data_IF_934446408517
#
_entry.id   IF_934446408517
#
_cell.length_a   1.000
_cell.length_b   1.000
_cell.length_c   1.000
_cell.angle_alpha   90.00
_cell.angle_beta   90.00
_cell.angle_gamma   90.00
#
_symmetry.space_group_name_H-M   'P 1'
#
loop_
_entity.id
_entity.type
_entity.pdbx_description
1 polymer ?
#
# COMPACT_ATOMS: atom_id res chain seq x y z
N UNK A 1 51.74 -22.38 -27.43
CA UNK A 1 50.72 -22.14 -27.54
C UNK A 1 49.69 -22.40 -25.87
N UNK A 2 49.61 -21.33 -24.92
CA UNK A 2 48.76 -21.32 -24.10
C UNK A 2 47.51 -21.75 -24.20
N UNK A 3 46.81 -22.53 -23.05
CA UNK A 3 45.22 -22.53 -23.27
C UNK A 3 44.81 -21.04 -21.93
N UNK A 4 43.71 -20.68 -22.44
CA UNK A 4 42.84 -19.98 -21.67
C UNK A 4 42.06 -20.54 -20.92
N UNK A 5 42.38 -19.89 -19.04
CA UNK A 5 41.26 -20.68 -18.63
C UNK A 5 39.86 -20.14 -18.91
N UNK A 6 39.00 -20.43 -19.00
CA UNK A 6 37.43 -20.17 -18.78
C UNK A 6 37.15 -19.85 -17.22
N UNK A 7 36.89 -18.98 -16.76
CA UNK A 7 36.31 -18.20 -15.47
C UNK A 7 34.81 -18.99 -16.05
N UNK A 8 34.19 -19.55 -15.49
CA UNK A 8 32.98 -19.64 -15.36
C UNK A 8 32.60 -18.81 -13.96
N UNK A 9 32.01 -18.07 -13.59
CA UNK A 9 31.33 -17.20 -12.61
C UNK A 9 29.70 -17.52 -12.74
N UNK A 10 29.48 -19.29 -12.22
CA UNK A 10 27.85 -19.48 -12.29
C UNK A 10 27.76 -18.42 -10.80
N UNK A 11 26.57 -17.88 -11.21
CA UNK A 11 25.44 -17.21 -10.36
C UNK A 11 24.99 -18.27 -9.85
N UNK A 12 24.74 -18.63 -8.89
CA UNK A 12 23.38 -19.64 -8.41
C UNK A 12 21.96 -18.61 -8.14
N UNK A 13 21.43 -18.76 -9.32
CA UNK A 13 20.12 -18.46 -9.37
C UNK A 13 19.55 -18.74 -8.16
N UNK A 14 19.17 -18.04 -7.07
CA UNK A 14 18.43 -18.09 -6.12
C UNK A 14 16.89 -18.97 -6.33
N UNK A 15 16.94 -20.04 -5.76
CA UNK A 15 15.43 -20.70 -6.07
C UNK A 15 14.01 -19.49 -6.39
N UNK A 16 13.14 -19.46 -7.95
CA UNK A 16 12.24 -18.64 -7.90
C UNK A 16 11.46 -19.58 -6.78
N UNK A 17 11.12 -19.10 -5.65
CA UNK A 17 9.84 -19.73 -4.91
C UNK A 17 8.62 -19.28 -5.78
N UNK A 18 7.96 -20.27 -6.95
CA UNK A 18 6.59 -19.64 -7.10
C UNK A 18 5.20 -21.04 -6.39
N UNK A 19 4.89 -20.03 -6.10
CA UNK A 19 3.17 -20.42 -5.57
C UNK A 19 2.49 -21.11 -7.04
N UNK A 20 2.68 -22.29 -6.59
CA UNK A 20 2.04 -23.29 -7.59
C UNK A 20 0.63 -23.71 -7.03
N UNK A 21 -0.29 -23.30 -8.01
CA UNK A 21 -1.75 -23.61 -7.57
C UNK A 21 -2.34 -21.90 -7.35
N UNK A 22 -3.45 -22.93 -6.80
CA UNK A 22 -4.91 -21.96 -6.44
C UNK A 22 -4.43 -21.65 -4.89
N UNK A 23 -4.88 -20.75 -3.65
CA UNK A 23 -4.77 -20.51 -2.65
C UNK A 23 -5.09 -21.98 -2.29
N UNK A 24 -4.38 -22.13 -0.99
CA UNK A 24 -4.52 -23.31 -0.47
C UNK A 24 -5.78 -23.64 0.08
N UNK A 25 -6.16 -25.03 0.29
CA UNK A 25 -7.58 -25.32 0.15
C UNK A 25 -8.56 -25.06 1.99
N UNK A 26 -7.33 -25.05 2.59
CA UNK A 26 -7.36 -24.79 4.47
C UNK A 26 -6.86 -23.66 4.47
N UNK A 27 -7.49 -22.77 4.41
CA UNK A 27 -6.94 -21.62 5.07
C UNK A 27 -6.90 -21.53 6.92
N UNK A 28 -5.84 -20.62 7.77
CA UNK A 28 -5.54 -21.24 8.56
C UNK A 28 -6.04 -20.92 9.71
N UNK A 29 -6.79 -19.23 9.66
CA UNK A 29 -7.71 -18.73 10.18
C UNK A 29 -9.06 -18.20 9.83
N UNK A 30 -9.59 -17.87 11.11
CA UNK A 30 -11.19 -17.21 10.50
C UNK A 30 -11.34 -15.68 10.71
N UNK A 31 -12.22 -15.40 9.70
CA UNK A 31 -12.27 -14.11 9.41
C UNK A 31 -13.63 -13.43 10.16
N UNK A 32 -13.69 -12.47 10.93
CA UNK A 32 -14.15 -12.37 11.97
C UNK A 32 -14.75 -10.40 11.28
N UNK A 33 -15.98 -9.87 11.16
CA UNK A 33 -16.49 -8.79 10.91
C UNK A 33 -16.25 -7.55 12.16
N UNK A 34 -15.42 -6.37 11.52
CA UNK A 34 -15.54 -5.67 12.46
C UNK A 34 -16.31 -4.76 12.75
N UNK A 35 -16.27 -4.14 11.11
CA UNK A 35 -17.29 -3.46 11.08
C UNK A 35 -17.46 -2.87 9.40
N UNK A 36 -18.83 -2.25 9.47
CA UNK A 36 -19.68 -2.23 8.22
C UNK A 36 -19.80 -0.82 7.79
N UNK A 37 -19.64 -0.87 5.97
CA UNK A 37 -19.73 0.90 5.99
C UNK A 37 -20.39 0.95 5.08
N UNK A 38 -21.71 1.52 5.34
CA UNK A 38 -22.73 1.95 4.21
C UNK A 38 -22.51 3.14 3.57
N UNK A 39 -21.48 4.35 3.72
CA UNK A 39 -21.18 5.59 3.06
C UNK A 39 -20.57 5.20 2.04
N UNK A 40 -19.10 5.71 1.78
CA UNK A 40 -18.19 5.80 0.66
C UNK A 40 -16.96 4.61 0.91
N UNK A 41 -16.34 3.89 -0.26
CA UNK A 41 -15.30 2.62 -0.28
C UNK A 41 -14.22 3.19 0.52
N UNK A 42 -14.62 2.47 1.64
CA UNK A 42 -12.73 2.07 2.40
C UNK A 42 -11.72 1.82 1.23
N UNK A 43 -10.29 2.33 1.75
CA UNK A 43 -9.33 1.83 1.28
C UNK A 43 -8.28 1.53 2.24
N UNK A 44 -7.66 2.50 3.12
CA UNK A 44 -6.59 2.21 4.34
C UNK A 44 -7.68 1.75 5.55
N UNK A 45 -6.46 1.33 6.48
CA UNK A 45 -7.02 1.16 7.96
C UNK A 45 -5.54 1.12 8.57
N UNK A 46 -5.35 1.53 9.30
CA UNK A 46 -4.76 1.74 10.42
C UNK A 46 -4.86 1.15 12.23
N UNK A 47 -4.38 0.63 12.99
CA UNK A 47 -5.07 0.27 14.44
C UNK A 47 -3.36 0.73 15.51
N UNK A 48 -3.57 1.78 16.29
CA UNK A 48 -3.05 2.47 17.35
C UNK A 48 -2.45 0.83 18.48
N UNK A 49 -1.64 1.52 18.76
CA UNK A 49 -1.18 0.67 19.71
C UNK A 49 -2.05 0.72 21.35
N UNK A 50 -2.92 1.71 21.07
CA UNK A 50 -3.84 1.40 22.26
C UNK A 50 -5.33 0.88 21.76
N UNK A 51 -5.38 0.44 20.71
CA UNK A 51 -6.77 -0.40 20.34
C UNK A 51 -7.74 0.99 19.01
N UNK A 52 -7.52 1.65 18.93
CA UNK A 52 -8.14 2.99 18.19
C UNK A 52 -7.96 2.56 17.15
N UNK A 53 -8.99 2.28 16.22
CA UNK A 53 -9.38 1.54 14.38
C UNK A 53 -9.25 3.13 13.61
N UNK A 54 -8.55 3.35 12.28
CA UNK A 54 -8.86 4.80 11.78
C UNK A 54 -9.08 3.84 10.34
N UNK A 55 -9.68 4.22 9.93
CA UNK A 55 -10.10 4.14 8.30
C UNK A 55 -9.89 5.37 7.63
N UNK A 56 -9.63 4.94 6.34
CA UNK A 56 -9.99 6.38 5.46
C UNK A 56 -10.94 5.93 3.91
N UNK A 57 -11.51 7.01 3.36
CA UNK A 57 -11.55 7.25 1.77
C UNK A 57 -11.54 7.86 1.16
N UNK A 58 -10.80 7.35 0.04
CA UNK A 58 -10.33 8.35 -1.37
C UNK A 58 -11.13 9.31 -1.48
N UNK A 59 -11.24 10.70 -2.19
CA UNK A 59 -12.24 11.37 -3.32
C UNK A 59 -12.03 10.26 -4.79
N UNK A 60 -13.17 8.89 -4.62
CA UNK A 60 -12.79 8.24 -6.22
C UNK A 60 -14.52 8.50 -6.16
N UNK A 61 -15.33 9.68 -6.32
CA UNK A 61 -16.38 9.26 -6.95
C UNK A 61 -17.87 9.51 -6.05
N UNK A 62 -17.31 8.71 -4.81
CA UNK A 62 -18.46 8.82 -3.74
C UNK A 62 -18.77 10.12 -3.34
N UNK A 63 -19.68 10.49 -2.42
CA UNK A 63 -19.85 11.19 -1.69
C UNK A 63 -19.29 10.73 -0.40
N UNK A 64 -17.88 11.55 0.03
CA UNK A 64 -17.06 11.41 1.07
C UNK A 64 -17.00 12.39 2.14
N UNK A 65 -18.21 12.26 3.17
CA UNK A 65 -18.02 13.27 4.54
C UNK A 65 -17.07 13.84 5.03
N UNK A 66 -16.17 12.90 5.37
CA UNK A 66 -14.63 12.81 6.23
C UNK A 66 -14.02 11.45 5.37
N UNK A 67 -12.47 12.25 4.83
CA UNK A 67 -11.37 11.88 4.14
C UNK A 67 -11.10 10.48 4.94
N UNK A 68 -10.60 11.23 6.48
CA UNK A 68 -10.02 9.94 7.51
C UNK A 68 -11.30 9.88 8.82
N UNK A 69 -11.55 8.88 9.08
CA UNK A 69 -12.23 8.70 10.47
C UNK A 69 -11.60 7.35 11.93
N UNK A 70 -12.30 7.75 13.00
CA UNK A 70 -11.94 6.73 14.00
C UNK A 70 -13.04 6.15 14.21
N UNK A 71 -13.04 4.88 14.53
CA UNK A 71 -13.89 3.84 14.60
C UNK A 71 -14.23 4.02 16.08
N UNK A 72 -15.78 4.55 16.80
CA UNK A 72 -15.85 5.08 17.95
C UNK A 72 -17.06 4.45 18.16
N UNK A 73 -17.67 3.66 19.17
CA UNK A 73 -18.25 2.87 19.45
C UNK A 73 -19.56 2.05 18.46
N UNK A 74 -18.71 1.92 16.97
CA UNK A 74 -19.27 1.50 15.95
C UNK A 74 -20.03 3.01 15.32
N UNK A 75 -19.47 3.81 15.41
CA UNK A 75 -19.86 5.20 14.47
C UNK A 75 -18.31 5.59 13.84
N UNK A 76 -18.69 6.79 12.75
CA UNK A 76 -17.89 6.40 12.04
C UNK A 76 -17.53 8.23 12.07
N UNK A 77 -16.21 8.56 13.29
CA UNK A 77 -16.32 9.78 13.72
C UNK A 77 -14.84 10.29 12.80
N UNK A 78 -15.33 11.67 12.22
CA UNK A 78 -13.88 12.63 11.27
C UNK A 78 -13.27 12.80 12.11
N UNK A 79 -12.02 12.31 12.01
CA UNK A 79 -10.52 12.51 12.56
C UNK A 79 -9.68 13.32 11.87
N UNK A 80 -8.72 14.19 12.40
CA UNK A 80 -8.69 14.40 14.01
C UNK A 80 -9.32 15.55 14.65
N UNK A 81 -10.33 15.90 13.57
CA UNK A 81 -11.72 16.59 13.15
C UNK A 81 -12.37 16.94 12.01
N UNK A 82 -13.39 17.87 11.51
CA UNK A 82 -14.03 17.89 10.69
C UNK A 82 -13.55 19.14 10.19
N UNK A 83 -12.60 19.77 10.53
CA UNK A 83 -12.18 21.18 9.79
C UNK A 83 -10.64 20.61 8.86
N UNK A 84 -9.97 19.66 9.12
CA UNK A 84 -9.29 18.75 8.77
C UNK A 84 -10.03 18.07 7.43
N UNK A 85 -10.97 17.82 7.44
CA UNK A 85 -11.79 16.90 6.66
C UNK A 85 -12.37 17.78 5.43
N UNK A 86 -12.91 18.92 5.71
CA UNK A 86 -13.08 20.06 4.57
C UNK A 86 -12.20 20.72 4.19
N UNK A 87 -11.32 20.71 2.84
CA UNK A 87 -10.50 21.33 2.26
C UNK A 87 -11.44 22.47 1.42
N UNK A 88 -10.75 23.55 1.15
CA UNK A 88 -11.13 24.53 0.39
C UNK A 88 -10.63 24.43 -1.11
N UNK A 89 -10.14 23.80 -1.52
CA UNK A 89 -9.33 23.48 -2.72
C UNK A 89 -8.46 22.35 -3.05
N UNK A 90 -7.99 21.69 -3.93
CA UNK A 90 -7.52 20.44 -4.55
C UNK A 90 -5.65 20.19 -4.20
N UNK A 91 -5.58 21.98 -4.12
CA UNK A 91 -4.25 22.52 -2.91
C UNK A 91 -4.30 22.90 -1.74
N UNK A 92 -5.11 22.52 -1.36
CA UNK A 92 -5.15 23.17 0.30
C UNK A 92 -3.84 22.12 1.29
N UNK A 93 -2.83 22.77 1.62
CA UNK A 93 -2.51 22.37 2.55
C UNK A 93 -2.61 22.01 3.81
N UNK A 94 -4.10 22.67 4.27
CA UNK A 94 -4.05 22.53 6.23
C UNK A 94 -5.49 21.95 6.23
N UNK A 95 -5.69 21.14 4.83
CA UNK A 95 -7.18 19.88 5.24
C UNK A 95 -6.67 18.92 4.21
N UNK A 96 -7.25 17.93 4.63
CA UNK A 96 -7.46 16.76 3.62
C UNK A 96 -7.94 16.32 2.29
N UNK A 97 -7.32 16.66 1.06
CA UNK A 97 -7.54 16.88 -0.09
C UNK A 97 -8.41 15.59 -0.68
N UNK A 98 -7.32 14.77 -0.47
CA UNK A 98 -8.22 12.73 -1.29
C UNK A 98 -6.99 11.68 -0.30
N UNK A 99 -7.29 11.81 0.58
CA UNK A 99 -6.60 10.28 1.33
C UNK A 99 -6.53 9.22 0.97
N UNK A 100 -5.02 8.17 0.62
CA UNK A 100 -5.07 7.04 0.25
C UNK A 100 -4.99 6.36 1.21
N UNK A 101 -3.86 6.65 2.32
CA UNK A 101 -3.55 5.85 2.84
C UNK A 101 -3.46 6.61 4.36
N UNK A 102 -3.09 5.86 5.67
CA UNK A 102 -3.22 6.06 6.98
C UNK A 102 -2.32 5.07 7.72
N UNK A 103 -1.35 5.24 8.34
CA UNK A 103 -0.41 4.49 8.87
C UNK A 103 -0.10 4.96 10.78
N UNK A 104 -0.36 4.04 11.43
CA UNK A 104 0.03 4.60 12.97
C UNK A 104 1.83 3.92 12.73
N UNK A 105 2.52 4.76 13.47
CA UNK A 105 4.11 4.75 13.23
C UNK A 105 4.65 4.22 14.38
N UNK A 106 5.39 3.17 14.64
CA UNK A 106 6.63 3.12 16.17
C UNK A 106 6.20 3.82 17.05
N UNK A 107 6.01 4.85 17.14
CA UNK A 107 5.71 5.23 18.19
C UNK A 107 4.24 5.94 18.46
N UNK A 108 3.32 5.38 17.72
CA UNK A 108 2.38 5.55 18.17
C UNK A 108 1.22 6.66 17.68
N UNK A 109 2.06 7.47 16.76
CA UNK A 109 1.49 8.66 15.58
C UNK A 109 0.86 8.15 14.77
N UNK A 110 -0.22 8.74 14.27
CA UNK A 110 -1.20 8.43 13.11
C UNK A 110 -0.45 9.72 11.76
N UNK A 111 -0.09 8.91 10.75
CA UNK A 111 0.25 9.19 9.78
C UNK A 111 -0.30 9.14 8.53
N UNK A 112 -1.23 10.39 7.74
CA UNK A 112 -2.00 10.71 7.03
C UNK A 112 -1.38 10.92 5.65
N UNK A 113 -1.52 10.44 4.96
CA UNK A 113 -0.63 10.57 3.36
C UNK A 113 -1.69 10.69 2.28
N UNK A 114 -1.85 12.30 1.79
CA UNK A 114 -2.87 12.70 1.26
C UNK A 114 -2.10 12.57 -0.24
N UNK A 115 -2.86 12.17 -1.14
CA UNK A 115 -2.48 12.14 -2.55
C UNK A 115 -2.29 13.79 -3.29
N UNK A 116 -3.72 14.35 -2.81
CA UNK A 116 -3.94 15.51 -3.38
C UNK A 116 -4.67 15.79 -4.71
N UNK A 117 -4.54 13.99 -5.17
CA UNK A 117 -5.20 13.55 -6.23
C UNK A 117 -6.75 13.07 -6.08
N UNK A 118 -7.72 14.12 -5.86
CA UNK A 118 -9.34 13.46 -5.81
C UNK A 118 -9.34 13.10 -7.56
N UNK A 119 -9.55 12.08 -8.02
CA UNK A 119 -10.59 11.70 -8.83
C UNK A 119 -9.12 11.06 -9.93
N UNK A 120 -7.93 10.99 -9.18
CA UNK A 120 -7.16 10.54 -10.38
C UNK A 120 -6.72 11.99 -11.29
N UNK A 121 -7.16 13.24 -10.87
CA UNK A 121 -6.67 14.48 -11.03
C UNK A 121 -5.42 15.02 -11.36
N UNK A 122 -4.22 15.40 -11.91
CA UNK A 122 -3.08 16.00 -11.89
C UNK A 122 -2.47 16.33 -10.49
N UNK A 123 -1.97 16.44 -9.59
CA UNK A 123 -1.71 16.96 -8.21
C UNK A 123 -1.38 18.38 -8.85
N UNK A 124 -1.20 19.48 -7.42
CA UNK A 124 -1.30 20.91 -7.22
C UNK A 124 -0.05 20.82 -6.41
N UNK A 125 0.75 22.02 -6.27
CA UNK A 125 1.57 22.05 -5.20
C UNK A 125 0.96 22.62 -4.09
N UNK A 126 1.39 21.57 -2.89
CA UNK A 126 0.38 22.06 -1.75
C UNK A 126 -0.40 21.13 -1.50
N UNK A 127 -1.15 20.25 -2.44
CA UNK A 127 -2.02 18.87 -2.31
C UNK A 127 -1.61 17.69 -1.60
N UNK A 128 -0.51 17.15 -2.56
CA UNK A 128 0.45 16.19 -1.74
C UNK A 128 0.67 16.06 -0.72
N UNK A 129 0.62 15.43 0.51
CA UNK A 129 1.70 15.95 1.67
C UNK A 129 1.44 14.67 2.46
N UNK A 130 2.29 14.54 3.73
CA UNK A 130 2.08 13.82 4.56
C UNK A 130 1.25 14.27 6.17
N UNK A 131 0.68 14.33 6.71
CA UNK A 131 0.16 14.77 8.32
C UNK A 131 0.55 13.75 9.00
N UNK A 132 1.31 14.22 10.33
CA UNK A 132 0.63 13.76 11.90
C UNK A 132 -0.01 14.28 12.21
N UNK A 133 -0.71 12.99 13.05
CA UNK A 133 -1.56 13.73 14.42
C UNK A 133 -0.78 12.85 15.54
N UNK A 134 -1.08 13.56 16.41
CA UNK A 134 -0.40 12.77 17.64
C UNK A 134 -1.69 12.21 18.48
N UNK A 135 -1.71 11.09 18.70
CA UNK A 135 -2.87 10.65 19.18
C UNK A 135 -3.14 11.05 20.68
N UNK A 136 -1.85 11.73 21.15
CA UNK A 136 -2.52 11.23 23.08
C UNK A 136 -3.44 12.96 22.96
N UNK A 137 -2.97 13.69 21.86
CA UNK A 137 -3.96 14.98 21.86
C UNK A 137 -4.95 15.44 20.64
N UNK A 138 -4.93 14.02 19.80
CA UNK A 138 -6.04 14.52 18.55
C UNK A 138 -5.11 15.73 17.59
N UNK A 139 -4.67 15.71 17.88
CA UNK A 139 -4.39 17.24 17.31
C UNK A 139 -3.07 17.28 16.02
N UNK A 140 -2.71 17.71 15.04
CA UNK A 140 -2.10 17.44 13.88
C UNK A 140 -0.51 18.16 14.61
N UNK A 141 0.15 17.35 14.55
CA UNK A 141 1.93 17.94 15.11
C UNK A 141 2.70 18.23 13.58
N UNK A 142 2.72 17.94 12.73
CA UNK A 142 3.95 18.26 10.79
C UNK A 142 2.54 18.13 10.15
N UNK A 143 3.04 18.63 9.24
CA UNK A 143 2.66 18.94 7.75
C UNK A 143 3.88 18.74 6.66
N UNK A 144 3.77 17.68 6.36
CA UNK A 144 5.06 17.69 5.20
C UNK A 144 4.45 17.32 3.69
N UNK A 145 4.83 18.72 2.81
CA UNK A 145 4.01 18.94 1.50
C UNK A 145 5.16 18.57 0.73
N UNK A 146 5.14 17.77 -0.43
CA UNK A 146 6.05 17.20 -1.46
C UNK A 146 6.00 18.52 -2.22
N UNK A 147 7.49 18.47 -2.52
CA UNK A 147 7.94 19.29 -3.70
C UNK A 147 7.32 19.00 -5.48
N UNK A 148 7.06 19.44 -6.23
CA UNK A 148 7.10 18.99 -7.36
C UNK A 148 7.83 18.70 -8.08
N UNK A 149 8.91 17.78 -8.18
CA UNK A 149 9.98 17.03 -8.44
C UNK A 149 10.06 16.23 -7.77
N UNK A 150 8.90 15.77 -6.68
CA UNK A 150 8.99 14.49 -5.93
C UNK A 150 7.41 14.06 -6.08
N UNK A 151 6.83 14.81 -5.94
CA UNK A 151 5.23 14.37 -6.05
C UNK A 151 4.90 14.75 -7.67
N UNK A 152 5.29 14.12 -8.86
CA UNK A 152 4.60 15.24 -10.27
C UNK A 152 3.49 15.19 -10.35
N UNK A 153 3.19 15.89 -11.35
CA UNK A 153 1.92 16.10 -11.63
C UNK A 153 1.28 14.01 -12.06
N UNK A 154 1.51 13.36 -12.23
CA UNK A 154 1.23 12.38 -12.35
C UNK A 154 1.40 11.14 -11.59
N UNK A 155 1.98 11.80 -10.26
CA UNK A 155 2.29 11.08 -8.95
C UNK A 155 0.64 10.46 -8.32
N UNK A 156 0.79 9.43 -8.02
CA UNK A 156 -0.31 8.59 -6.95
C UNK A 156 0.26 8.50 -6.21
N UNK A 157 0.22 9.18 -4.23
CA UNK A 157 0.86 8.79 -3.14
C UNK A 157 0.29 7.41 -3.35
N UNK A 158 0.74 6.82 -2.48
CA UNK A 158 -0.63 4.89 -2.39
C UNK A 158 -0.47 5.33 -0.87
N UNK A 159 0.59 4.12 -0.76
CA UNK A 159 1.11 4.04 0.77
C UNK A 159 2.54 3.77 1.47
N UNK A 160 2.47 3.80 2.59
CA UNK A 160 3.71 4.49 3.83
C UNK A 160 4.05 3.34 4.97
N UNK A 161 5.59 3.89 4.60
CA UNK A 161 6.12 3.07 6.11
C UNK A 161 7.19 3.48 7.07
N UNK A 162 7.31 3.30 7.99
CA UNK A 162 7.58 4.17 8.62
C UNK A 162 9.57 3.25 9.41
N UNK A 163 10.56 3.96 9.44
CA UNK A 163 11.45 3.77 10.06
C UNK A 163 12.21 4.86 11.20
N UNK A 164 11.94 4.96 12.54
CA UNK A 164 12.28 5.49 13.18
C UNK A 164 13.83 5.45 13.88
N UNK A 165 14.26 4.51 13.66
CA UNK A 165 15.59 4.52 14.26
C UNK A 165 16.32 5.24 13.13
N UNK A 166 16.16 5.91 12.21
CA UNK A 166 17.31 6.25 11.00
C UNK A 166 16.66 7.90 11.14
N UNK A 167 17.82 8.80 11.00
CA UNK A 167 18.18 9.99 10.66
C UNK A 167 17.51 11.08 12.01
N UNK A 168 17.27 12.02 12.29
CA UNK A 168 17.22 12.48 13.52
C UNK A 168 15.83 11.72 14.32
N UNK A 169 14.64 11.85 13.54
CA UNK A 169 13.23 12.22 13.71
C UNK A 169 12.46 10.42 12.87
N UNK A 170 13.35 10.39 12.37
CA UNK A 170 12.85 9.05 11.35
C UNK A 170 12.63 9.00 9.89
N UNK A 171 12.59 7.80 9.05
CA UNK A 171 12.21 7.87 7.41
C UNK A 171 10.95 7.11 7.14
N UNK A 172 10.42 7.79 6.42
CA UNK A 172 9.38 6.90 5.74
C UNK A 172 9.50 7.13 4.50
N UNK A 173 9.50 5.84 3.99
CA UNK A 173 9.13 4.99 2.38
C UNK A 173 7.58 5.19 2.11
N UNK A 174 7.26 5.56 0.36
CA UNK A 174 6.04 5.61 0.12
C UNK A 174 6.29 5.69 -1.47
N UNK A 175 5.00 4.75 -1.76
CA UNK A 175 4.52 4.03 -3.28
C UNK A 175 4.02 5.06 -3.56
N UNK A 176 4.28 5.13 -5.34
CA UNK A 176 4.16 5.77 -6.05
C UNK A 176 3.38 4.64 -7.28
N UNK A 177 1.88 4.99 -6.95
CA UNK A 177 1.37 3.67 -7.89
C UNK A 177 0.39 4.59 -9.68
N UNK A 178 1.12 5.63 -9.49
CA UNK A 178 0.82 6.56 -10.90
C UNK A 178 0.27 5.50 -12.06
N UNK A 179 -0.77 5.96 -12.45
CA UNK A 179 -1.27 5.09 -13.55
C UNK A 179 -0.44 5.77 -15.40
N UNK A 180 -0.04 6.55 -14.69
CA UNK A 180 0.63 6.91 -16.38
C UNK A 180 1.52 7.78 -16.43
N UNK A 181 2.49 7.52 -15.37
CA UNK A 181 3.80 8.60 -15.12
C UNK A 181 4.39 7.50 -14.54
N UNK A 182 5.83 8.22 -14.85
CA UNK A 182 7.20 7.03 -13.64
C UNK A 182 6.44 6.96 -12.50
N UNK A 183 6.56 5.33 -12.31
CA UNK A 183 6.47 4.77 -10.28
C UNK A 183 7.38 5.15 -9.97
N UNK A 184 7.69 4.89 -8.79
CA UNK A 184 8.75 4.67 -7.82
C UNK A 184 8.67 4.42 -6.60
N UNK A 185 9.90 5.05 -5.60
CA UNK A 185 9.29 5.06 -3.69
C UNK A 185 10.18 6.20 -3.54
N UNK A 186 9.24 7.11 -2.76
CA UNK A 186 9.66 8.12 -2.42
C UNK A 186 9.70 8.05 -1.01
N UNK A 187 10.97 8.78 -0.53
CA UNK A 187 11.47 8.71 0.52
C UNK A 187 11.64 9.96 1.19
N UNK A 188 11.52 10.31 2.54
CA UNK A 188 11.13 11.55 3.24
C UNK A 188 12.41 10.95 4.94
N UNK A 189 12.95 12.41 5.06
CA UNK A 189 13.24 12.41 6.12
C UNK A 189 12.63 13.46 7.17
N UNK A 190 11.81 13.08 7.83
CA UNK A 190 11.16 13.48 9.07
C UNK A 190 11.44 14.19 9.52
N UNK A 191 12.18 14.57 10.05
CA UNK A 191 12.90 15.78 10.64
C UNK A 191 13.08 17.19 9.84
N UNK A 192 13.82 17.04 9.08
CA UNK A 192 13.93 17.96 7.84
C UNK A 192 12.36 18.24 7.39
N UNK A 193 11.68 17.40 6.84
CA UNK A 193 10.83 17.63 5.59
C UNK A 193 11.41 16.87 4.45
N UNK A 194 12.78 17.08 4.14
CA UNK A 194 13.05 16.96 2.47
C UNK A 194 13.17 15.73 2.41
N UNK A 195 12.77 15.35 0.95
CA UNK A 195 12.17 14.46 -0.18
C UNK A 195 12.89 14.00 -1.02
N UNK A 196 13.20 12.85 -1.58
CA UNK A 196 13.37 12.62 -2.66
C UNK A 196 13.29 10.93 -3.53
N UNK A 197 13.07 10.90 -4.88
CA UNK A 197 12.88 9.66 -5.60
C UNK A 197 13.59 8.88 -5.67
N UNK A 198 13.54 7.40 -5.38
CA UNK A 198 14.32 6.37 -5.75
C UNK A 198 13.76 5.23 -6.70
N UNK A 199 14.03 4.62 -7.63
CA UNK A 199 13.84 3.54 -8.32
C UNK A 199 12.43 3.96 -9.37
N UNK A 200 13.45 5.30 -9.89
CA UNK A 200 12.47 6.18 -10.61
C UNK A 200 12.02 5.40 -11.79
N UNK A 201 10.78 4.76 -12.56
CA UNK A 201 10.69 4.42 -13.77
C UNK A 201 11.17 3.19 -13.57
N UNK A 202 11.80 2.88 -12.51
CA UNK A 202 12.05 1.12 -12.75
C UNK A 202 11.53 0.12 -13.16
N UNK A 203 11.68 -1.00 -13.69
CA UNK A 203 11.31 -2.18 -14.10
C UNK A 203 10.46 -2.39 -13.13
N UNK A 204 10.75 -3.12 -11.55
CA UNK A 204 10.31 -3.09 -10.16
C UNK A 204 9.13 -2.45 -9.90
N UNK A 205 9.13 -1.43 -10.28
CA UNK A 205 8.12 -0.56 -9.94
C UNK A 205 6.84 -0.44 -10.72
N UNK A 206 6.86 -0.80 -12.04
CA UNK A 206 5.67 -0.97 -13.22
C UNK A 206 4.82 -1.87 -13.01
N UNK A 207 3.87 -1.86 -13.39
CA UNK A 207 2.69 -2.74 -13.74
C UNK A 207 3.24 -4.06 -14.83
N UNK A 208 3.11 -5.28 -14.47
CA UNK A 208 3.56 -6.09 -15.16
C UNK A 208 2.97 -6.31 -16.62
N UNK A 209 3.42 -6.18 -18.15
CA UNK A 209 3.30 -6.14 -19.16
C UNK A 209 1.65 -7.25 -19.17
N UNK A 210 0.60 -6.45 -20.03
CA UNK A 210 -0.80 -7.51 -20.47
C UNK A 210 -0.42 -8.84 -21.05
N UNK A 211 1.04 -8.85 -21.46
CA UNK A 211 1.31 -10.04 -22.45
C UNK A 211 1.41 -11.23 -21.82
N UNK A 212 2.13 -10.54 -20.89
CA UNK A 212 2.83 -11.49 -19.78
C UNK A 212 1.65 -11.83 -18.76
N UNK A 213 1.07 -10.91 -18.25
CA UNK A 213 0.37 -10.94 -16.37
C UNK A 213 -1.16 -10.23 -17.06
N UNK A 214 -2.26 -10.61 -16.79
CA UNK A 214 -4.05 -10.61 -16.76
C UNK A 214 -4.50 -10.51 -15.31
N UNK A 215 -4.26 -9.77 -14.70
CA UNK A 215 -5.65 -10.12 -13.46
C UNK A 215 -6.88 -10.74 -13.94
N UNK A 216 -7.42 -11.83 -13.12
CA UNK A 216 -8.79 -12.53 -13.57
C UNK A 216 -9.65 -12.02 -11.94
N UNK A 217 -10.14 -11.06 -12.07
CA UNK A 217 -11.59 -10.77 -10.84
C UNK A 217 -12.82 -11.43 -11.31
N UNK A 218 -13.47 -12.11 -9.91
CA UNK A 218 -14.82 -12.91 -10.58
C UNK A 218 -14.89 -13.58 -11.73
N UNK A 219 -14.10 -14.06 -12.50
CA UNK A 219 -14.06 -14.81 -13.44
C UNK A 219 -14.01 -14.27 -14.96
N UNK A 220 -13.17 -12.73 -14.62
CA UNK A 220 -13.03 -11.81 -15.42
C UNK A 220 -11.86 -11.25 -15.68
N UNK A 221 -11.28 -11.02 -17.29
CA UNK A 221 -10.10 -10.23 -17.25
C UNK A 221 -10.07 -8.72 -16.52
N UNK A 222 -9.38 -8.33 -15.21
CA UNK A 222 -9.45 -6.96 -14.57
C UNK A 222 -8.76 -5.91 -15.38
N UNK A 223 -9.88 -5.14 -16.29
CA UNK A 223 -9.45 -3.69 -17.06
C UNK A 223 -10.46 -2.79 -17.11
N UNK A 224 -9.57 -1.45 -17.22
CA UNK A 224 -11.22 -0.27 -17.62
C UNK A 224 -11.54 -0.88 -18.47
N UNK A 225 -12.75 -0.17 -18.02
CA UNK A 225 -14.15 -0.19 -19.00
C UNK A 225 -14.77 1.05 -19.28
N UNK A 226 -14.08 2.07 -19.59
CA UNK A 226 -15.11 3.07 -19.57
C UNK A 226 -16.84 3.05 -19.56
N UNK A 227 -17.83 4.01 -19.81
CA UNK A 227 -18.72 3.67 -20.61
C UNK A 227 -18.93 3.97 -21.82
N UNK A 228 -17.98 4.76 -22.63
CA UNK A 228 -17.87 5.19 -24.03
C UNK A 228 -16.14 4.82 -23.97
N UNK A 229 -16.02 3.65 -25.01
CA UNK A 229 -14.18 3.37 -25.68
C UNK A 229 -14.36 1.69 -25.33
N UNK A 230 -13.03 1.63 -25.88
CA UNK A 230 -12.99 0.34 -25.87
C UNK A 230 -12.02 -0.03 -24.28
N UNK A 231 -12.33 -1.30 -24.10
CA UNK A 231 -11.21 -1.49 -22.34
C UNK A 231 -9.83 -1.34 -22.84
N UNK A 232 -9.28 -0.99 -21.89
CA UNK A 232 -7.55 -0.54 -21.29
C UNK A 232 -7.16 -0.69 -19.96
N UNK A 233 -6.18 -1.68 -20.67
CA UNK A 233 -5.12 -2.24 -19.51
C UNK A 233 -5.06 -1.52 -18.16
N UNK A 234 -5.26 -1.59 -16.96
CA UNK A 234 -4.80 -1.00 -15.71
C UNK A 234 -3.31 -1.25 -15.61
N UNK A 235 -2.73 0.44 -15.63
CA UNK A 235 -1.16 -0.06 -15.41
C UNK A 235 -0.72 1.31 -14.20
N UNK A 236 -1.49 0.46 -12.85
CA UNK A 236 -0.86 1.17 -11.54
C UNK A 236 -0.11 0.59 -11.46
N UNK A 237 1.13 0.91 -10.85
CA UNK A 237 2.63 0.68 -10.42
C UNK A 237 2.68 0.26 -8.95
N UNK A 238 3.99 0.84 -8.48
CA UNK A 238 4.14 1.04 -7.50
C UNK A 238 2.83 0.87 -6.28
N UNK A 239 2.78 0.18 -5.48
CA UNK A 239 2.10 -0.34 -4.53
C UNK A 239 1.75 -0.59 -3.16
N UNK A 240 1.33 -1.97 -2.92
CA UNK A 240 1.59 -2.56 -1.56
C UNK A 240 2.99 -2.22 -1.35
N UNK A 241 3.21 -1.62 0.22
CA UNK A 241 4.44 -1.84 0.70
C UNK A 241 4.49 -2.49 2.11
N UNK A 242 5.63 -3.38 2.36
CA UNK A 242 6.32 -3.35 3.39
C UNK A 242 7.45 -3.45 4.59
N UNK A 243 7.91 -3.18 5.29
CA UNK A 243 8.86 -3.50 5.81
C UNK A 243 9.70 -4.08 6.46
N UNK A 244 10.62 -4.95 6.28
CA UNK A 244 11.24 -5.98 7.33
C UNK A 244 11.44 -6.29 8.85
N UNK A 245 10.67 -6.87 9.57
CA UNK A 245 10.78 -6.93 11.49
C UNK A 245 12.23 -6.16 11.85
N UNK A 246 13.59 -6.17 10.55
CA UNK A 246 14.59 -5.86 11.38
C UNK A 246 15.15 -4.69 10.54
N UNK A 247 14.15 -4.21 9.46
CA UNK A 247 14.38 -2.91 8.94
C UNK A 247 15.20 -2.40 7.89
N UNK A 248 15.56 -4.01 7.40
CA UNK A 248 17.05 -3.80 6.24
C UNK A 248 16.86 -3.93 5.10
N UNK A 249 14.86 -4.24 4.59
CA UNK A 249 14.53 -4.41 3.12
C UNK A 249 12.79 -3.54 3.47
N UNK A 250 12.86 -2.96 2.20
CA UNK A 250 11.71 -2.57 1.87
C UNK A 250 11.14 -3.62 0.82
N UNK A 251 10.04 -3.81 1.52
CA UNK A 251 9.23 -4.92 0.50
C UNK A 251 7.84 -3.85 -0.36
N UNK A 252 7.69 -4.02 -2.11
CA UNK A 252 6.58 -3.39 -2.76
C UNK A 252 6.31 -4.43 -3.59
N UNK A 253 5.24 -4.05 -4.47
CA UNK A 253 4.99 -5.16 -5.24
C UNK A 253 3.78 -3.84 -6.23
N UNK A 254 3.99 -3.39 -7.24
CA UNK A 254 3.22 -3.20 -8.43
C UNK A 254 1.79 -3.93 -8.38
N UNK A 255 0.48 -2.82 -8.32
CA UNK A 255 -0.72 -3.68 -8.18
C UNK A 255 -0.98 -4.37 -9.22
N UNK A 256 -0.95 -4.11 -10.34
CA UNK A 256 -1.02 -5.01 -11.74
C UNK A 256 0.48 -5.85 -11.72
N UNK A 257 0.86 -6.71 -10.53
CA UNK A 257 1.87 -7.83 -11.22
C UNK A 257 1.91 -9.06 -10.01
N UNK A 258 2.50 -10.17 -10.52
CA UNK A 258 2.27 -11.65 -9.86
C UNK A 258 3.61 -11.37 -9.10
N UNK A 259 4.26 -10.36 -9.32
CA UNK A 259 5.77 -10.20 -9.13
C UNK A 259 5.93 -9.40 -8.07
N UNK A 260 6.69 -9.92 -6.37
CA UNK A 260 7.47 -8.50 -5.87
C UNK A 260 8.53 -8.42 -5.77
N UNK A 261 8.81 -7.26 -5.11
CA UNK A 261 10.34 -7.10 -5.27
C UNK A 261 10.76 -6.58 -3.68
N UNK A 262 12.17 -6.34 -3.15
CA UNK A 262 12.62 -5.98 -1.77
C UNK A 262 13.64 -4.94 -2.30
N UNK A 263 14.31 -4.30 -1.26
CA UNK A 263 15.09 -3.23 -1.66
C UNK A 263 16.00 -3.41 -1.06
N UNK A 264 16.79 -2.32 -0.25
CA UNK A 264 17.83 -2.19 0.94
C UNK A 264 17.22 -0.58 1.09
N UNK A 265 16.96 -0.66 3.00
CA UNK A 265 16.62 0.81 3.12
C UNK A 265 17.67 1.82 3.69
N UNK A 266 18.87 1.05 3.43
CA UNK A 266 20.53 1.98 3.70
C UNK A 266 20.25 2.00 2.36
N UNK A 267 20.14 2.14 1.06
CA UNK A 267 20.45 2.68 -0.27
C UNK A 267 19.20 3.36 -0.42
N UNK A 268 18.03 3.44 0.03
CA UNK A 268 16.85 4.29 -0.03
C UNK A 268 17.29 5.40 0.46
N UNK A 269 16.99 5.26 2.06
CA UNK A 269 17.44 6.49 3.04
C UNK A 269 18.55 7.57 2.73
N UNK A 270 20.04 7.11 1.96
CA UNK A 270 21.09 7.79 1.95
C UNK A 270 20.53 8.20 0.38
N UNK A 271 20.16 9.80 0.58
CA UNK A 271 20.50 11.03 -1.24
C UNK A 271 21.62 10.65 -1.61
N UNK A 272 22.92 10.45 -1.21
CA UNK A 272 24.15 10.68 -1.51
C UNK A 272 24.27 9.10 -2.47
N UNK A 273 23.81 7.98 -2.12
CA UNK A 273 24.25 7.11 -2.99
C UNK A 273 23.54 7.08 -4.56
N UNK A 274 24.53 6.67 -5.22
CA UNK A 274 24.07 6.43 -7.12
C UNK A 274 22.59 5.33 -7.20
N UNK A 275 21.77 6.09 -8.15
CA UNK A 275 20.54 5.25 -7.96
C UNK A 275 20.64 4.01 -8.70
N UNK A 276 21.81 4.04 -9.55
CA UNK A 276 22.12 2.01 -9.87
C UNK A 276 23.07 1.79 -8.80
N UNK A 277 23.49 1.90 -7.61
CA UNK A 277 23.44 0.99 -6.32
C UNK A 277 21.92 1.11 -5.98
N UNK A 278 21.19 1.99 -5.73
CA UNK A 278 19.92 1.55 -5.47
C UNK A 278 19.43 0.22 -6.06
N UNK A 279 19.73 0.71 -7.54
CA UNK A 279 18.39 -0.35 -8.63
C UNK A 279 19.53 -1.61 -8.24
N UNK A 280 20.95 -1.91 -8.21
CA UNK A 280 21.32 -3.15 -7.71
C UNK A 280 21.29 -3.65 -6.38
N UNK A 281 20.44 -3.01 -5.75
CA UNK A 281 20.09 -3.66 -4.37
C UNK A 281 18.60 -4.24 -4.28
N UNK A 282 17.69 -4.06 -5.26
CA UNK A 282 16.33 -4.62 -5.72
C UNK A 282 16.87 -6.03 -5.99
N UNK A 283 15.79 -7.20 -5.17
CA UNK A 283 15.95 -8.19 -5.08
C UNK A 283 14.50 -8.60 -6.17
N UNK A 284 14.39 -9.61 -6.86
CA UNK A 284 12.82 -10.22 -7.36
C UNK A 284 12.56 -11.17 -6.07
N UNK A 285 11.62 -10.91 -5.36
CA UNK A 285 10.98 -12.41 -4.23
C UNK A 285 10.31 -13.15 -4.86
N UNK A 286 9.84 -13.61 -6.07
CA UNK A 286 9.12 -14.26 -6.78
C UNK A 286 7.77 -13.81 -7.33
N UNK A 287 7.12 -15.15 -7.35
CA UNK A 287 5.87 -15.31 -8.41
C UNK A 287 4.88 -15.26 -7.01
N UNK A 288 4.07 -14.07 -6.32
CA UNK A 288 3.03 -14.22 -5.13
C UNK A 288 1.66 -14.78 -5.63
N UNK A 289 1.65 -15.68 -6.70
CA UNK A 289 0.52 -16.24 -7.73
C UNK A 289 -0.85 -15.46 -7.57
N UNK A 290 -0.65 -14.05 -8.16
CA UNK A 290 -1.17 -13.11 -8.53
C UNK A 290 -1.21 -11.94 -8.14
N UNK A 291 -2.29 -10.91 -8.33
CA UNK A 291 -2.38 -9.75 -7.72
C UNK A 291 -2.30 -9.22 -6.51
N UNK A 292 -1.94 -8.26 -5.88
CA UNK A 292 -2.12 -7.80 -4.67
C UNK A 292 -1.89 -6.61 -4.39
N UNK A 293 -2.97 -5.66 -3.71
CA UNK A 293 -2.53 -4.52 -3.37
C UNK A 293 -1.99 -4.30 -2.47
N UNK A 294 -2.69 -4.44 -0.93
CA UNK A 294 -2.03 -4.45 0.43
C UNK A 294 -0.64 -5.34 0.36
N UNK A 295 0.63 -4.89 1.05
CA UNK A 295 1.32 -5.70 2.13
C UNK A 295 1.84 -5.26 3.00
N UNK A 296 1.86 -6.20 3.92
CA UNK A 296 2.30 -5.67 5.68
C UNK A 296 3.16 -6.75 5.94
N UNK A 297 3.72 -6.38 7.35
CA UNK A 297 4.79 -7.30 8.10
C UNK A 297 3.98 -7.30 9.42
N UNK A 298 4.81 -8.65 10.22
CA UNK A 298 4.99 -8.64 11.32
C UNK A 298 6.36 -8.81 12.32
N UNK A 299 6.46 -8.35 13.67
CA UNK A 299 7.46 -8.63 14.44
C UNK A 299 8.45 -9.91 14.34
N UNK A 300 7.53 -11.06 13.97
CA UNK A 300 7.66 -12.65 13.78
C UNK A 300 8.72 -12.72 12.38
N UNK A 301 8.83 -11.54 11.79
CA UNK A 301 9.43 -11.58 10.32
C UNK A 301 8.29 -12.00 9.21
N UNK A 302 7.11 -12.25 9.47
CA UNK A 302 6.32 -13.09 8.39
C UNK A 302 5.97 -11.71 7.23
N UNK A 303 5.15 -11.96 6.24
CA UNK A 303 4.98 -11.06 5.02
C UNK A 303 3.78 -11.55 4.87
N UNK A 304 2.57 -10.68 5.05
CA UNK A 304 1.08 -10.82 4.43
C UNK A 304 0.81 -9.92 3.25
N UNK A 305 0.12 -10.24 2.29
CA UNK A 305 0.01 -10.33 0.85
C UNK A 305 -1.51 -10.36 0.54
N UNK A 306 -2.40 -9.37 0.27
CA UNK A 306 -3.66 -9.75 0.08
C UNK A 306 -3.48 -10.36 -1.55
N UNK A 307 -4.74 -10.93 -1.98
CA UNK A 307 -4.73 -11.86 -3.01
C UNK A 307 -6.41 -11.41 -3.63
N UNK A 308 -6.63 -10.12 -4.32
CA UNK A 308 -7.62 -9.64 -5.09
C UNK A 308 -8.22 -10.49 -5.80
N UNK A 309 -6.99 -11.46 -6.68
CA UNK A 309 -7.94 -12.39 -7.81
C UNK A 309 -8.85 -13.97 -6.78
N UNK A 310 -8.67 -13.95 -5.70
CA UNK A 310 -8.78 -15.08 -5.05
C UNK A 310 -9.75 -14.65 -3.83
N UNK A 311 -10.08 -13.75 -3.17
CA UNK A 311 -10.66 -12.68 -1.99
C UNK A 311 -9.92 -14.14 -0.61
N UNK A 312 -8.94 -13.36 -0.90
CA UNK A 312 -7.67 -14.37 0.50
C UNK A 312 -6.49 -13.56 0.83
N UNK A 313 -6.32 -13.49 1.95
CA UNK A 313 -4.86 -12.94 2.28
C UNK A 313 -3.73 -14.32 2.28
N UNK A 314 -2.59 -13.97 1.68
CA UNK A 314 -1.46 -14.84 1.61
C UNK A 314 -0.54 -14.59 3.24
N UNK A 315 0.14 -15.72 4.09
CA UNK A 315 1.04 -15.19 4.59
C UNK A 315 2.54 -15.88 4.11
N UNK A 316 3.25 -15.27 3.88
CA UNK A 316 5.11 -15.73 3.77
C UNK A 316 5.23 -15.80 5.30
N UNK A 317 6.09 -17.17 5.43
CA UNK A 317 6.40 -17.13 6.80
C UNK A 317 8.21 -16.94 6.39
N UNK A 318 8.78 -16.86 7.49
CA UNK A 318 10.47 -16.44 7.49
C UNK A 318 11.40 -17.53 6.85
N UNK A 319 10.52 -18.75 6.68
CA UNK A 319 11.01 -19.74 5.35
C UNK A 319 10.92 -19.47 4.19
N UNK A 320 10.04 -18.67 3.90
CA UNK A 320 10.37 -17.76 2.37
C UNK A 320 8.70 -18.82 2.06
N UNK A 321 8.04 -19.72 2.75
CA UNK A 321 7.02 -20.18 1.99
C UNK A 321 5.48 -19.93 2.47
N UNK A 322 4.79 -20.05 1.71
CA UNK A 322 3.76 -19.34 1.16
C UNK A 322 2.28 -20.28 1.67
N UNK A 323 1.39 -19.47 2.71
CA UNK A 323 0.14 -20.23 3.68
C UNK A 323 -0.77 -19.62 2.81
N UNK A 324 -2.37 -19.70 2.98
CA UNK A 324 -3.54 -19.37 3.14
C UNK A 324 -3.92 -19.05 4.33
N UNK A 325 -3.57 -17.48 4.95
CA UNK A 325 -3.50 -16.93 6.39
C UNK A 325 -5.39 -17.37 6.17
N UNK A 326 -6.31 -16.33 5.28
CA UNK A 326 -7.84 -16.16 5.22
C UNK A 326 -7.97 -16.40 3.77
N UNK A 327 -9.36 -17.41 3.18
CA UNK A 327 -10.17 -16.97 2.43
C UNK A 327 -11.86 -17.18 2.91
N UNK A 328 -11.95 -16.04 2.46
CA UNK A 328 -13.49 -15.93 2.07
C UNK A 328 -14.24 -15.18 1.32
N UNK A 329 -15.47 -15.74 0.60
CA UNK A 329 -15.63 -14.92 -0.57
C UNK A 329 -16.65 -13.49 -0.04
N UNK A 330 -16.82 -12.85 1.14
CA UNK A 330 -16.93 -11.64 1.46
C UNK A 330 -15.60 -10.84 1.58
N UNK A 331 -14.85 -11.22 1.18
CA UNK A 331 -12.96 -10.99 0.94
C UNK A 331 -12.92 -10.18 -0.39
N UNK A 332 -13.94 -9.50 -0.83
CA UNK A 332 -14.21 -8.85 -2.26
C UNK A 332 -13.51 -7.39 -2.45
N UNK A 333 -12.08 -8.07 -3.01
CA UNK A 333 -10.78 -7.14 -3.63
C UNK A 333 -10.69 -6.64 -1.66
N UNK A 334 -9.70 -7.22 -1.21
CA UNK A 334 -9.00 -7.21 0.23
C UNK A 334 -7.89 -5.81 -0.09
N UNK A 335 -7.57 -4.87 0.32
CA UNK A 335 -6.98 -4.00 0.14
C UNK A 335 -6.18 -3.38 1.13
N UNK A 336 -5.89 -2.74 1.74
CA UNK A 336 -5.08 -2.44 2.50
C UNK A 336 -5.25 -3.10 4.11
N UNK A 337 -4.44 -3.53 5.02
CA UNK A 337 -3.89 -4.19 6.13
C UNK A 337 -2.99 -3.08 6.98
N UNK A 338 -3.45 -4.02 8.42
CA UNK A 338 -3.03 -3.72 9.77
C UNK A 338 -2.83 -4.52 10.45
N UNK A 339 -1.66 -4.95 11.29
CA UNK A 339 -1.10 -5.87 12.29
C UNK A 339 -1.08 -4.98 13.73
N UNK A 340 -1.95 -5.37 14.45
CA UNK A 340 -2.55 -4.85 15.71
C UNK A 340 -1.91 -5.05 16.61
N UNK A 341 -1.62 -4.61 17.79
CA UNK A 341 -0.96 -4.86 18.89
C UNK A 341 -1.68 -6.33 19.85
N UNK A 342 -3.08 -6.18 19.60
CA UNK A 342 -3.97 -7.27 19.56
C UNK A 342 -3.62 -8.64 19.45
N UNK A 343 -2.88 -8.89 18.33
CA UNK A 343 -2.43 -10.44 17.66
C UNK A 343 -3.24 -10.23 16.79
N UNK A 344 -4.11 -9.51 16.32
CA UNK A 344 -5.13 -9.36 14.96
C UNK A 344 -4.21 -8.71 13.87
N UNK A 345 -4.76 -9.34 12.86
CA UNK A 345 -4.62 -8.31 11.22
C UNK A 345 -5.97 -8.28 10.80
N UNK A 346 -5.82 -6.75 10.66
CA UNK A 346 -6.93 -6.24 9.98
C UNK A 346 -6.80 -5.79 8.90
N UNK A 347 -7.85 -5.84 8.06
CA UNK A 347 -8.19 -5.80 5.90
C UNK A 347 -9.76 -5.32 6.19
N UNK A 348 -9.38 -4.48 5.27
CA UNK A 348 -10.57 -3.57 4.47
C UNK A 348 -10.60 -4.33 3.00
N UNK A 349 -12.10 -4.63 2.90
CA UNK A 349 -12.76 -5.15 1.56
C UNK A 349 -13.49 -4.37 1.44
N UNK A 350 -13.10 -4.10 -0.45
CA UNK A 350 -13.81 -2.68 -1.23
C UNK A 350 -14.43 -2.70 -2.34
N UNK A 351 -14.68 -3.91 -2.45
CA UNK A 351 -15.27 -4.30 -4.37
C UNK A 351 -14.72 -3.07 -5.23
N UNK A 352 -13.52 -3.07 -5.32
CA UNK A 352 -12.43 -1.64 -6.20
C UNK A 352 -13.03 -2.07 -7.91
N UNK A 353 -12.88 -3.36 -8.14
CA UNK A 353 -13.10 -4.33 -9.43
C UNK A 353 -14.76 -4.01 -9.80
N UNK A 354 -15.75 -3.54 -9.30
CA UNK A 354 -17.42 -3.27 -9.06
C UNK A 354 -17.99 -1.58 -9.14
N UNK A 355 -16.54 -0.85 -9.51
CA UNK A 355 -16.65 0.47 -9.46
C UNK A 355 -16.78 0.86 -10.86
N UNK A 356 -17.55 1.91 -11.53
CA UNK A 356 -18.08 2.33 -12.64
C UNK A 356 -16.93 2.27 -13.62
N UNK A 357 -15.58 2.74 -13.18
CA UNK A 357 -14.79 2.51 -14.26
C UNK A 357 -14.40 1.31 -14.64
N UNK A 358 -14.49 0.31 -14.14
CA UNK A 358 -14.14 -1.43 -14.27
C UNK A 358 -15.74 -1.84 -15.14
N UNK A 359 -16.85 -1.51 -15.23
CA UNK A 359 -18.18 -1.84 -15.53
C UNK A 359 -18.45 -1.19 -16.51
N UNK A 360 -18.42 -0.59 -17.79
CA UNK A 360 -18.83 0.26 -18.33
C UNK A 360 -19.69 1.49 -17.63
N UNK A 361 -19.45 2.10 -16.81
CA UNK A 361 -20.01 3.25 -16.05
C UNK A 361 -21.14 2.90 -14.93
N UNK A 362 -21.32 1.11 -15.06
CA UNK A 362 -22.40 0.76 -13.69
C UNK A 362 -21.96 0.86 -12.38
N UNK A 363 -22.43 1.38 -11.60
CA UNK A 363 -21.57 0.80 -10.54
C UNK A 363 -22.25 -0.38 -10.04
N UNK A 364 -21.45 -1.92 -9.91
CA UNK A 364 -21.99 -3.10 -8.95
C UNK A 364 -21.72 -3.08 -7.90
N UNK A 365 -20.97 -2.49 -6.97
CA UNK A 365 -20.59 -2.88 -5.84
C UNK A 365 -21.97 -2.46 -5.02
N UNK A 366 -21.81 -3.68 -3.64
CA UNK A 366 -22.97 -3.44 -2.93
C UNK A 366 -22.49 -3.50 -1.71
N UNK A 367 -23.43 -2.44 -0.95
CA UNK A 367 -22.88 -2.32 0.71
C UNK A 367 -23.33 -3.52 1.21
N UNK A 368 -23.07 -3.49 2.74
CA UNK A 368 -22.03 -2.18 3.02
C UNK A 368 -20.52 -3.14 2.78
N UNK A 369 -19.47 -2.13 2.56
CA UNK A 369 -18.37 -2.49 2.36
C UNK A 369 -17.88 -2.99 3.63
N UNK A 370 -16.90 -3.17 4.11
CA UNK A 370 -16.30 -4.05 5.39
C UNK A 370 -14.83 -4.18 6.00
N UNK A 371 -14.90 -3.77 7.54
CA UNK A 371 -13.59 -4.30 7.72
C UNK A 371 -13.42 -5.66 8.47
N UNK A 372 -12.43 -6.13 8.12
CA UNK A 372 -12.67 -7.57 8.63
C UNK A 372 -10.94 -7.38 9.90
N UNK A 373 -11.18 -8.85 10.55
CA UNK A 373 -9.90 -9.56 10.95
C UNK A 373 -9.45 -10.50 11.14
N UNK A 374 -8.61 -10.73 11.04
CA UNK A 374 -8.29 -12.32 11.49
C UNK A 374 -7.03 -12.75 12.35
N UNK A 375 -7.03 -13.75 13.14
CA UNK A 375 -5.74 -13.71 14.42
C UNK A 375 -4.54 -14.36 13.66
N UNK A 376 -3.84 -13.74 14.22
CA UNK A 376 -2.36 -14.20 13.69
C UNK A 376 -0.89 -14.01 14.84
N UNK A 377 -1.31 -13.75 15.80
CA UNK A 377 -0.68 -14.33 17.38
C UNK A 377 0.81 -13.60 17.40
N UNK A 378 0.97 -12.49 16.16
CA UNK A 378 1.75 -11.32 16.35
C UNK A 378 1.69 -10.14 16.48
N UNK A 379 2.75 -9.03 16.96
CA UNK A 379 2.37 -8.22 16.64
C UNK A 379 3.59 -6.89 15.49
N UNK A 380 2.67 -5.28 15.57
CA UNK A 380 3.63 -4.94 14.00
C UNK A 380 4.98 -4.39 14.53
N UNK A 381 5.09 -4.23 13.20
CA UNK A 381 7.13 -3.94 13.41
C UNK A 381 7.44 -2.70 13.75
N UNK A 382 7.78 -2.59 15.24
CA UNK A 382 7.82 -1.89 15.52
C UNK A 382 9.85 -0.92 15.54
N UNK A 383 10.53 -0.15 14.61
CA UNK A 383 11.46 0.43 14.29
C UNK A 383 11.39 1.36 15.03
N UNK A 384 11.89 1.99 16.37
CA UNK A 384 12.12 2.77 17.11
C UNK A 384 13.30 2.92 18.26
#
# INVERSE_FOLDING_TARGET
MPAHPRDASQRADAPEHVVTGPVADEPLGELELVHSFTGPMPTGVSVSHTGRVFVNFPQWGDEVPATVVELRDGAEVPFPDPRWNSPSGDDDATAFVSVQSIVVDPADRLWVLDTGSPMFRPTAAGGPKLVRVDLDTDSVGQVITFPTDVALPTTYLNDVRFDLRRGEAGTAYITDSSHSGPNGIIVVDLASGASWRRLHDHPSTKAEPLATFRPVVEGRPLLERPADGPPKPIAMGSDGIAISHDGARLYYCPLVSRHWYSVSTDALADPAVDDGLVAASVAHEGDKGGGSDGLESDDAGRLYLTSYEHNAVLRRGADGEYETLVHDPRLLWPDTMSVATDGYLYVTANQLHRQPTYQRGQDLRRKPYALFRTRIDAGPVLLR
#
